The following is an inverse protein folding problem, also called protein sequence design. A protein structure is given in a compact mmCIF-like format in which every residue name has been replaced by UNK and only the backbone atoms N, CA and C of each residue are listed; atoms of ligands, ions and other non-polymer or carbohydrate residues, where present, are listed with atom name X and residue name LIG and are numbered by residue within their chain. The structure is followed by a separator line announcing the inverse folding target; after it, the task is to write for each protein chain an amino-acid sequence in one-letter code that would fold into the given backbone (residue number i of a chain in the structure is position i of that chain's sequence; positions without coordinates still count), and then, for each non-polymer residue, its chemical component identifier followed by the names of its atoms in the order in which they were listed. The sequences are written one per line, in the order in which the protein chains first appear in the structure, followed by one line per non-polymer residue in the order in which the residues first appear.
data_IF_047978384609
#
_entry.id   IF_047978384609
#
_cell.length_a   1.000
_cell.length_b   1.000
_cell.length_c   1.000
_cell.angle_alpha   90.00
_cell.angle_beta   90.00
_cell.angle_gamma   90.00
#
_symmetry.space_group_name_H-M   'P 1'
#
loop_
_entity.id
_entity.type
_entity.pdbx_description
1 polymer ?
#
# COMPACT_ATOMS: atom_id res chain seq x y z
N UNK A 1 52.90 -12.89 -34.84
CA UNK A 1 52.14 -11.74 -34.18
C UNK A 1 50.44 -12.80 -34.73
N UNK A 2 49.98 -13.20 -32.95
CA UNK A 2 48.78 -13.25 -32.92
C UNK A 2 48.36 -12.96 -30.91
N UNK A 3 47.47 -12.18 -30.86
CA UNK A 3 46.25 -12.12 -30.06
C UNK A 3 46.72 -11.34 -28.65
N UNK A 4 46.37 -10.26 -28.27
CA UNK A 4 46.24 -10.40 -26.80
C UNK A 4 44.15 -8.99 -26.45
N UNK A 5 43.68 -9.00 -27.32
CA UNK A 5 42.61 -8.45 -27.17
C UNK A 5 41.45 -8.24 -26.54
N UNK A 6 41.67 -9.88 -26.36
CA UNK A 6 40.18 -10.42 -25.31
C UNK A 6 39.78 -10.20 -23.38
N UNK A 7 41.02 -9.77 -23.68
CA UNK A 7 41.09 -9.52 -21.84
C UNK A 7 40.39 -8.63 -21.55
N UNK A 8 39.94 -7.38 -21.69
CA UNK A 8 38.92 -6.34 -21.17
C UNK A 8 37.80 -6.29 -21.41
N UNK A 9 36.85 -7.34 -21.70
CA UNK A 9 35.74 -7.83 -22.38
C UNK A 9 34.83 -7.78 -20.84
N UNK A 10 35.65 -8.66 -19.91
CA UNK A 10 34.90 -9.84 -18.97
C UNK A 10 34.24 -8.33 -17.76
N UNK A 11 35.27 -7.33 -17.31
CA UNK A 11 35.22 -6.36 -16.36
C UNK A 11 33.42 -5.41 -16.53
N UNK A 12 33.52 -5.20 -17.53
CA UNK A 12 32.20 -4.26 -18.15
C UNK A 12 31.03 -5.24 -18.42
N UNK A 13 31.22 -6.17 -18.36
CA UNK A 13 29.69 -7.24 -18.14
C UNK A 13 29.67 -7.26 -16.58
N UNK A 14 30.16 -7.14 -15.97
CA UNK A 14 29.94 -7.55 -14.23
C UNK A 14 29.05 -6.02 -13.79
N UNK A 15 29.31 -5.00 -14.55
CA UNK A 15 28.48 -3.82 -13.87
C UNK A 15 27.57 -3.54 -14.80
N UNK A 16 26.83 -4.22 -15.62
CA UNK A 16 25.64 -4.26 -16.54
C UNK A 16 24.74 -5.29 -15.64
N UNK A 17 25.15 -5.90 -14.78
CA UNK A 17 24.08 -6.83 -14.37
C UNK A 17 23.92 -6.51 -12.96
N UNK A 18 24.46 -5.39 -12.60
CA UNK A 18 24.16 -4.75 -11.12
C UNK A 18 23.02 -3.79 -11.32
N UNK A 19 23.30 -3.16 -12.43
CA UNK A 19 21.43 -2.51 -12.90
C UNK A 19 20.42 -2.55 -13.11
N UNK A 20 20.33 -4.06 -13.08
CA UNK A 20 19.03 -4.21 -13.18
C UNK A 20 18.32 -5.12 -12.27
N UNK A 21 18.78 -5.40 -11.47
CA UNK A 21 18.32 -5.95 -9.91
C UNK A 21 17.67 -4.96 -9.24
N UNK A 22 17.61 -3.55 -9.86
CA UNK A 22 16.89 -2.56 -8.74
C UNK A 22 15.30 -2.78 -9.59
N UNK A 23 15.16 -2.92 -10.46
CA UNK A 23 13.37 -2.94 -11.47
C UNK A 23 12.81 -4.21 -10.96
N UNK A 24 13.48 -5.11 -10.17
CA UNK A 24 12.72 -6.27 -9.60
C UNK A 24 11.71 -6.02 -8.34
N UNK A 25 12.37 -5.17 -7.56
CA UNK A 25 12.07 -4.71 -6.15
C UNK A 25 10.38 -4.12 -6.24
N UNK A 26 10.67 -2.76 -7.25
CA UNK A 26 9.51 -2.08 -7.42
C UNK A 26 8.19 -2.93 -7.63
N UNK A 27 8.01 -3.60 -8.82
CA UNK A 27 6.46 -4.41 -9.04
C UNK A 27 6.11 -5.03 -7.80
N UNK A 28 6.86 -5.55 -6.65
CA UNK A 28 6.51 -6.71 -5.61
C UNK A 28 6.18 -5.85 -4.50
N UNK A 29 6.42 -4.22 -4.48
CA UNK A 29 6.29 -3.61 -3.08
C UNK A 29 4.85 -3.04 -3.92
N UNK A 30 4.95 -2.21 -4.91
CA UNK A 30 3.22 -1.71 -5.08
C UNK A 30 2.39 -2.72 -4.83
N UNK A 31 2.45 -4.00 -5.18
CA UNK A 31 1.51 -4.92 -4.90
C UNK A 31 1.22 -4.84 -4.14
N UNK A 32 2.42 -4.76 -2.81
CA UNK A 32 2.04 -5.38 -1.45
C UNK A 32 0.70 -3.85 -0.63
N UNK A 33 1.48 -2.91 -1.13
CA UNK A 33 0.73 -1.67 -0.95
C UNK A 33 -0.69 -1.79 -1.43
N UNK A 34 -1.08 -2.55 -2.34
CA UNK A 34 -2.50 -2.45 -2.98
C UNK A 34 -3.12 -3.46 -2.41
N UNK A 35 -2.34 -4.69 -1.86
CA UNK A 35 -2.94 -5.62 -0.88
C UNK A 35 -3.03 -5.05 0.70
N UNK A 36 -2.20 -4.40 1.34
CA UNK A 36 -2.53 -3.63 2.13
C UNK A 36 -3.80 -2.90 2.35
N UNK A 37 -3.74 -2.12 1.19
CA UNK A 37 -4.76 -0.97 1.40
C UNK A 37 -6.32 -1.75 0.87
N UNK A 38 -6.35 -2.67 0.02
CA UNK A 38 -7.69 -3.15 -0.22
C UNK A 38 -8.00 -3.87 1.08
N UNK A 39 -7.27 -4.97 2.10
CA UNK A 39 -7.55 -5.80 2.84
C UNK A 39 -7.73 -4.88 4.14
N UNK A 40 -7.18 -3.57 4.38
CA UNK A 40 -7.58 -2.53 5.30
C UNK A 40 -9.10 -1.98 4.48
N UNK A 41 -9.28 -1.72 3.73
CA UNK A 41 -10.71 -1.06 3.18
C UNK A 41 -11.71 -2.23 3.70
N UNK A 42 -11.50 -3.38 3.13
CA UNK A 42 -12.46 -4.57 3.44
C UNK A 42 -12.63 -4.89 5.04
N UNK A 43 -11.93 -4.53 5.97
CA UNK A 43 -11.89 -4.93 7.06
C UNK A 43 -13.01 -3.59 7.75
N UNK A 44 -12.10 -2.34 7.50
CA UNK A 44 -13.29 -1.39 8.08
C UNK A 44 -14.70 -1.08 7.01
N UNK A 45 -14.87 -1.70 5.78
CA UNK A 45 -16.51 -1.74 5.29
C UNK A 45 -17.15 -3.01 6.17
N UNK A 46 -16.13 -3.83 6.45
CA UNK A 46 -16.82 -4.74 7.01
C UNK A 46 -17.41 -4.46 8.27
N UNK A 47 -16.89 -3.46 9.37
CA UNK A 47 -16.71 -3.27 10.60
C UNK A 47 -17.76 -2.08 10.97
N UNK A 48 -18.20 -1.29 9.67
CA UNK A 48 -18.89 0.15 9.54
C UNK A 48 -20.38 -0.43 9.49
N UNK A 49 -20.49 -1.40 8.36
CA UNK A 49 -21.73 -2.20 8.16
C UNK A 49 -22.14 -3.24 9.33
N UNK A 50 -21.09 -3.30 10.21
CA UNK A 50 -21.91 -4.35 11.30
C UNK A 50 -21.47 -5.96 10.90
N UNK A 51 -20.55 -5.85 10.26
CA UNK A 51 -20.51 -7.53 9.47
C UNK A 51 -19.76 -7.81 10.31
N UNK A 52 -18.91 -7.25 11.07
CA UNK A 52 -17.64 -7.72 12.02
C UNK A 52 -18.07 -6.88 13.36
N UNK A 53 -17.43 -7.48 14.53
CA UNK A 53 -17.72 -6.44 15.81
C UNK A 53 -16.01 -5.94 15.51
N UNK A 54 -16.28 -4.53 16.41
CA UNK A 54 -14.88 -3.75 16.98
C UNK A 54 -13.69 -4.86 17.36
N UNK A 55 -13.76 -5.77 18.18
CA UNK A 55 -12.73 -6.68 18.63
C UNK A 55 -12.07 -7.37 17.29
N UNK A 56 -12.84 -8.27 16.15
CA UNK A 56 -12.52 -8.67 15.26
C UNK A 56 -12.04 -7.28 14.26
N UNK A 57 -12.61 -6.24 14.22
CA UNK A 57 -12.02 -5.63 13.08
C UNK A 57 -10.38 -4.97 13.52
N UNK A 58 -10.07 -4.76 15.19
CA UNK A 58 -9.18 -4.96 15.45
C UNK A 58 -7.86 -5.53 15.63
N UNK A 59 -8.25 -6.38 15.76
CA UNK A 59 -7.34 -7.91 15.70
C UNK A 59 -7.32 -8.04 13.89
N UNK A 60 -7.90 -7.99 13.18
CA UNK A 60 -7.74 -8.39 11.81
C UNK A 60 -6.61 -7.02 11.14
N UNK A 61 -6.61 -5.61 11.59
CA UNK A 61 -5.99 -4.62 11.30
C UNK A 61 -4.92 -4.47 12.26
N UNK A 62 -4.46 -4.73 12.96
CA UNK A 62 -3.53 -5.42 13.81
C UNK A 62 -2.71 -6.36 13.03
N UNK A 63 -2.70 -6.99 12.30
CA UNK A 63 -2.60 -7.94 10.98
C UNK A 63 -1.56 -7.39 9.97
N UNK A 64 -2.18 -5.95 9.79
CA UNK A 64 -1.86 -5.14 8.52
C UNK A 64 -1.49 -4.00 8.56
N UNK A 65 -1.56 -3.46 9.66
CA UNK A 65 -1.08 -2.12 10.36
C UNK A 65 -0.58 -2.04 11.43
N UNK A 66 0.33 -1.07 11.70
CA UNK A 66 1.32 -0.32 12.93
C UNK A 66 0.74 1.17 13.29
N UNK A 67 0.88 1.11 14.55
CA UNK A 67 0.61 2.38 15.70
C UNK A 67 1.34 3.36 14.41
N UNK A 68 0.54 4.67 14.42
CA UNK A 68 -0.44 5.16 15.37
C UNK A 68 -1.77 4.89 14.14
N UNK A 69 -1.50 4.25 12.86
CA UNK A 69 -2.35 4.08 12.05
C UNK A 69 -3.53 3.34 12.79
N UNK A 70 -3.03 2.24 13.07
CA UNK A 70 -4.10 1.33 13.74
C UNK A 70 -5.02 2.05 14.99
N UNK A 71 -4.21 2.86 15.71
CA UNK A 71 -5.57 3.56 16.76
C UNK A 71 -6.49 4.45 16.11
N UNK A 72 -6.09 5.00 14.92
CA UNK A 72 -6.38 6.24 14.64
C UNK A 72 -8.43 5.48 13.76
N UNK A 73 -7.58 4.18 13.00
CA UNK A 73 -8.88 3.52 12.48
C UNK A 73 -9.88 2.85 13.57
N UNK A 74 -9.49 2.27 14.76
CA UNK A 74 -10.01 2.18 15.56
C UNK A 74 -11.04 3.35 16.38
N UNK A 75 -10.00 4.21 16.54
CA UNK A 75 -11.17 5.19 17.16
C UNK A 75 -12.02 6.47 16.09
N UNK A 76 -11.69 5.51 14.46
CA UNK A 76 -12.79 5.74 13.79
C UNK A 76 -13.82 5.06 13.17
N UNK A 77 -13.82 3.56 13.77
CA UNK A 77 -15.26 2.74 13.91
C UNK A 77 -15.50 3.34 15.54
N UNK A 78 -15.29 3.43 16.69
CA UNK A 78 -16.14 3.86 17.58
C UNK A 78 -17.07 5.41 17.45
N UNK A 79 -16.45 5.64 16.86
CA UNK A 79 -16.91 7.49 16.20
C UNK A 79 -18.54 7.12 15.12
N UNK A 80 -18.07 6.44 14.09
CA UNK A 80 -18.52 6.74 13.09
C UNK A 80 -19.94 6.50 13.54
N UNK A 81 -20.96 7.00 12.41
CA UNK A 81 -22.36 6.55 12.41
C UNK A 81 -22.05 6.07 10.47
N UNK A 82 -22.87 4.73 10.79
CA UNK A 82 -22.25 3.77 9.70
C UNK A 82 -23.54 4.50 8.81
N UNK A 83 -24.65 5.43 8.68
CA UNK A 83 -25.44 5.74 8.16
C UNK A 83 -24.75 6.65 7.16
N UNK A 84 -23.45 6.93 7.50
CA UNK A 84 -22.89 8.66 6.62
C UNK A 84 -21.99 7.83 5.96
N UNK A 85 -21.56 7.05 5.71
CA UNK A 85 -20.46 6.29 4.67
C UNK A 85 -20.96 5.31 3.37
N UNK A 86 -20.52 5.69 2.47
CA UNK A 86 -20.77 5.15 1.14
C UNK A 86 -19.54 3.66 0.82
N UNK A 87 -20.29 2.85 0.24
CA UNK A 87 -20.10 1.44 -0.13
C UNK A 87 -19.03 1.63 -0.67
N UNK A 88 -17.68 0.90 -0.73
CA UNK A 88 -16.72 0.60 -1.43
C UNK A 88 -16.23 -0.55 -2.06
N UNK A 89 -16.84 -0.19 -3.31
CA UNK A 89 -17.23 -1.52 -4.16
C UNK A 89 -15.62 -2.41 -5.17
N UNK A 90 -14.56 -0.88 -5.24
CA UNK A 90 -12.99 -1.78 -5.45
C UNK A 90 -12.75 -0.59 -5.80
N UNK A 91 -11.36 -0.38 -5.50
CA UNK A 91 -10.41 0.34 -5.53
C UNK A 91 -9.01 -0.18 -7.08
N UNK A 92 -8.81 0.63 -7.56
CA UNK A 92 -7.69 0.84 -8.52
C UNK A 92 -6.04 1.97 -8.15
N UNK A 93 -5.19 1.53 -8.13
CA UNK A 93 -4.50 2.16 -7.75
C UNK A 93 -3.82 2.90 -9.44
N UNK A 94 -3.77 3.99 -9.27
CA UNK A 94 -3.33 4.65 -10.60
C UNK A 94 -1.89 5.50 -11.06
N UNK A 95 -1.47 5.54 -9.89
CA UNK A 95 -0.10 6.06 -10.25
C UNK A 95 0.65 5.54 -8.49
N UNK A 96 1.66 4.96 -8.64
CA UNK A 96 2.29 4.77 -7.45
C UNK A 96 3.79 4.71 -7.36
N UNK A 97 3.91 6.15 -6.67
CA UNK A 97 5.47 6.97 -6.77
C UNK A 97 6.03 6.66 -5.27
N UNK A 98 7.35 5.45 -5.27
CA UNK A 98 7.90 5.57 -4.06
C UNK A 98 8.70 6.78 -3.78
N UNK A 99 8.51 7.11 -2.90
CA UNK A 99 9.02 8.84 -2.94
C UNK A 99 10.48 8.96 -1.66
N UNK A 100 10.03 7.73 -0.66
CA UNK A 100 11.35 7.69 0.11
C UNK A 100 11.77 6.01 0.41
N UNK A 101 12.62 5.83 1.06
CA UNK A 101 13.04 4.32 1.95
C UNK A 101 14.00 4.72 2.80
N UNK A 102 13.68 4.56 4.19
CA UNK A 102 14.50 4.72 4.91
C UNK A 102 14.02 4.01 6.30
N UNK A 103 15.54 3.00 6.85
CA UNK A 103 15.75 1.96 7.32
C UNK A 103 14.51 0.93 6.86
N UNK A 104 13.47 0.66 7.97
CA UNK A 104 11.99 -0.44 7.77
C UNK A 104 11.32 0.54 6.93
N UNK A 105 11.20 1.68 6.48
CA UNK A 105 9.88 2.33 6.40
C UNK A 105 10.46 2.88 4.87
N UNK A 106 9.35 2.46 3.83
CA UNK A 106 8.91 2.84 3.00
C UNK A 106 7.69 4.17 2.12
N UNK A 107 7.88 5.12 1.91
CA UNK A 107 7.07 6.17 1.64
C UNK A 107 6.22 6.26 0.34
N UNK A 108 5.15 6.21 0.02
CA UNK A 108 4.66 6.30 -1.29
C UNK A 108 3.76 7.52 -1.25
N UNK A 109 3.16 8.03 -2.56
CA UNK A 109 2.62 9.09 -3.38
C UNK A 109 1.54 8.27 -4.35
N UNK A 110 0.39 7.73 -3.49
CA UNK A 110 -0.46 7.15 -4.80
C UNK A 110 -1.78 7.85 -5.16
N UNK A 111 -2.27 7.66 -6.38
CA UNK A 111 -3.11 8.25 -7.00
C UNK A 111 -4.36 6.95 -6.42
N UNK A 112 -5.59 7.16 -6.10
CA UNK A 112 -6.09 5.77 -6.09
C UNK A 112 -7.73 6.18 -6.54
N UNK A 113 -7.61 5.63 -7.32
CA UNK A 113 -9.17 5.41 -8.09
C UNK A 113 -10.22 4.37 -7.10
N UNK A 114 -11.78 5.56 -6.30
CA UNK A 114 -12.66 4.31 -5.93
C UNK A 114 -13.54 4.66 -6.67
N UNK A 115 -14.50 3.57 -6.81
CA UNK A 115 -15.42 2.76 -7.19
C UNK A 115 -16.49 2.68 -6.11
N UNK A 116 -17.74 3.76 -6.01
CA UNK A 116 -18.18 3.93 -4.90
C UNK A 116 -19.72 3.47 -5.06
N UNK A 117 -20.75 3.09 -3.73
CA UNK A 117 -22.33 3.25 -3.85
C UNK A 117 -22.69 4.23 -3.12
N UNK A 118 -23.26 4.99 -3.11
CA UNK A 118 -23.63 6.25 -1.95
C UNK A 118 -24.97 5.66 -2.35
N UNK A 119 -26.11 6.47 -1.50
CA UNK A 119 -27.59 6.53 -1.37
C UNK A 119 -28.46 6.83 -2.55
N UNK A 120 -27.37 7.60 -3.50
CA UNK A 120 -28.35 8.01 -4.85
C UNK A 120 -28.09 7.23 -5.90
N UNK A 121 -26.71 6.56 -6.36
CA UNK A 121 -25.87 6.31 -7.60
C UNK A 121 -24.43 5.74 -6.87
N UNK A 122 -24.15 5.45 -7.75
CA UNK A 122 -22.91 4.85 -7.82
C UNK A 122 -22.07 5.96 -8.33
N UNK A 123 -20.91 6.51 -8.04
CA UNK A 123 -19.76 7.53 -8.55
C UNK A 123 -18.44 6.97 -8.79
N UNK A 124 -17.27 7.36 -9.02
CA UNK A 124 -15.99 7.22 -9.47
C UNK A 124 -15.71 8.83 -8.67
N UNK A 125 -14.53 8.31 -7.68
CA UNK A 125 -13.69 9.59 -7.43
C UNK A 125 -11.95 9.07 -7.40
N UNK A 126 -10.84 9.88 -7.73
CA UNK A 126 -10.13 9.95 -7.72
C UNK A 126 -8.91 10.80 -6.51
N UNK A 127 -8.26 10.45 -5.55
CA UNK A 127 -7.70 11.16 -4.66
C UNK A 127 -6.24 10.75 -4.69
N UNK A 128 -5.64 11.50 -4.09
CA UNK A 128 -3.87 11.43 -3.85
C UNK A 128 -3.72 11.48 -2.34
N UNK A 129 -2.83 10.27 -2.02
CA UNK A 129 -2.82 9.64 -0.63
C UNK A 129 -1.19 10.08 -0.57
N UNK A 130 -0.89 10.20 0.98
CA UNK A 130 0.39 9.78 1.58
C UNK A 130 0.38 8.63 2.19
N UNK A 131 1.30 7.73 1.54
CA UNK A 131 1.23 6.49 2.14
C UNK A 131 2.78 5.97 2.91
N UNK A 132 2.83 5.61 4.11
CA UNK A 132 3.91 4.66 4.89
C UNK A 132 3.66 3.09 5.01
N UNK A 133 4.80 2.51 4.63
CA UNK A 133 4.90 0.69 4.79
C UNK A 133 5.77 0.63 5.74
N UNK A 134 5.99 -0.25 6.90
CA UNK A 134 7.16 -0.57 7.55
C UNK A 134 7.32 -2.08 6.96
N UNK A 135 8.43 -2.25 6.81
CA UNK A 135 9.21 -3.94 7.03
C UNK A 135 8.91 -4.24 8.58
N UNK A 136 8.08 -5.39 8.64
CA UNK A 136 8.62 -6.34 9.69
C UNK A 136 9.26 -7.72 9.65
N UNK A 137 9.64 -8.32 10.48
CA UNK A 137 10.19 -10.04 10.66
C UNK A 137 8.99 -10.82 9.56
N UNK A 138 7.74 -10.21 9.55
CA UNK A 138 6.50 -11.09 9.06
C UNK A 138 6.13 -10.81 7.61
N UNK A 139 7.07 -9.63 7.20
CA UNK A 139 6.34 -8.47 5.66
C UNK A 139 6.10 -7.52 5.87
N UNK A 140 5.19 -7.16 5.01
CA UNK A 140 4.78 -5.45 5.51
C UNK A 140 3.52 -4.73 6.31
N UNK A 141 3.55 -4.06 6.56
CA UNK A 141 2.27 -3.34 7.35
C UNK A 141 2.24 -1.58 7.16
N UNK A 142 1.45 -1.36 7.32
CA UNK A 142 0.87 0.17 6.65
C UNK A 142 1.09 0.92 8.23
N UNK A 143 1.86 2.12 8.32
CA UNK A 143 2.03 2.73 9.32
C UNK A 143 1.41 4.63 9.23
N UNK A 144 0.91 4.61 8.04
CA UNK A 144 0.51 6.14 7.84
C UNK A 144 -0.64 5.55 6.32
N UNK A 145 -1.91 6.54 6.23
CA UNK A 145 -2.51 6.67 5.03
C UNK A 145 -3.22 7.49 5.07
N UNK A 146 -2.81 8.80 4.68
CA UNK A 146 -3.37 10.27 4.71
C UNK A 146 -3.75 10.88 3.23
N UNK A 147 -4.84 11.74 3.24
CA UNK A 147 -4.93 12.22 2.42
C UNK A 147 -3.93 13.18 1.74
N UNK A 148 -3.85 13.79 0.70
CA UNK A 148 -3.14 15.36 -0.11
C UNK A 148 -3.61 16.02 -0.09
#
# INVERSE_FOLDING_TARGET
MKKYYKLFFFPAIIIIIAGIFSGFSKQSCDQVVESLLEERTSILQKAYYGKIDEETAEKSLAKIETYPLLSEDIQGLRNSDPTQLDIVKSMELRNVTQSMKMFDYISYQLEIRWYMSGLSADYVCDNEYSVVVKSTNSGYKLSEFNPI
#
